data_IF_300313210443
#
_entry.id   IF_300313210443
#
_cell.length_a   1.000
_cell.length_b   1.000
_cell.length_c   1.000
_cell.angle_alpha   90.00
_cell.angle_beta   90.00
_cell.angle_gamma   90.00
#
_symmetry.space_group_name_H-M   'P 1'
#
loop_
_entity.id
_entity.type
_entity.pdbx_description
1 polymer ?
#
# COMPACT_ATOMS: atom_id res chain seq x y z
N UNK A 1 -33.36 -2.50 -45.45
CA UNK A 1 -31.76 -2.28 -45.78
C UNK A 1 -31.63 -3.33 -44.21
N UNK A 2 -31.34 -3.96 -44.32
CA UNK A 2 -30.85 -4.96 -42.91
C UNK A 2 -29.31 -3.97 -42.06
N UNK A 3 -29.56 -3.56 -41.18
CA UNK A 3 -29.11 -3.01 -40.11
C UNK A 3 -27.24 -3.85 -40.18
N UNK A 4 -25.95 -3.78 -40.97
CA UNK A 4 -24.85 -4.40 -40.16
C UNK A 4 -24.80 -4.56 -38.64
N UNK A 5 -25.38 -5.81 -37.97
CA UNK A 5 -24.67 -6.17 -36.56
C UNK A 5 -23.33 -6.20 -36.92
N UNK A 6 -22.89 -5.24 -35.96
CA UNK A 6 -21.58 -5.42 -35.67
C UNK A 6 -21.18 -6.43 -34.75
N UNK A 7 -20.45 -7.22 -35.45
CA UNK A 7 -20.09 -8.98 -34.84
C UNK A 7 -18.83 -8.10 -33.61
N UNK A 8 -19.37 -8.06 -32.03
CA UNK A 8 -18.48 -8.02 -31.31
C UNK A 8 -17.88 -9.24 -31.45
N UNK A 9 -16.31 -8.80 -31.90
CA UNK A 9 -15.27 -9.94 -31.62
C UNK A 9 -15.10 -10.32 -29.70
N UNK A 10 -16.42 -11.50 -29.90
CA UNK A 10 -15.87 -12.30 -28.32
C UNK A 10 -14.47 -12.17 -27.97
N UNK A 11 -13.88 -11.28 -27.44
CA UNK A 11 -13.22 -11.61 -26.69
C UNK A 11 -12.41 -13.09 -25.87
N UNK A 12 -11.81 -13.66 -26.38
CA UNK A 12 -11.87 -15.19 -25.99
C UNK A 12 -11.96 -15.23 -24.87
N UNK A 13 -13.33 -15.48 -23.68
CA UNK A 13 -12.79 -15.92 -22.37
C UNK A 13 -11.59 -16.56 -21.45
N UNK A 14 -10.74 -15.99 -20.91
CA UNK A 14 -9.89 -16.63 -20.38
C UNK A 14 -10.20 -17.23 -19.08
N UNK A 15 -9.85 -18.68 -18.65
CA UNK A 15 -10.03 -18.88 -18.00
C UNK A 15 -9.41 -18.50 -16.41
N UNK A 16 -9.63 -18.19 -15.05
CA UNK A 16 -9.07 -17.32 -14.54
C UNK A 16 -7.70 -18.07 -13.98
N UNK A 17 -7.08 -19.49 -14.29
CA UNK A 17 -6.34 -19.94 -14.27
C UNK A 17 -5.20 -20.04 -15.01
N UNK A 18 -5.58 -19.88 -16.03
CA UNK A 18 -4.13 -19.50 -17.22
C UNK A 18 -4.13 -18.06 -16.87
N UNK A 19 -4.98 -17.19 -16.71
CA UNK A 19 -4.93 -15.40 -16.60
C UNK A 19 -4.12 -15.78 -15.61
N UNK A 20 -4.20 -16.30 -14.33
CA UNK A 20 -3.44 -15.96 -13.08
C UNK A 20 -2.05 -17.01 -13.31
N UNK A 21 -2.11 -17.96 -13.99
CA UNK A 21 -0.43 -18.26 -14.43
C UNK A 21 0.47 -17.64 -15.19
N UNK A 22 -0.48 -16.55 -16.39
CA UNK A 22 0.21 -15.73 -17.26
C UNK A 22 1.28 -14.72 -16.49
N UNK A 23 -0.09 -14.21 -15.13
CA UNK A 23 1.08 -13.64 -14.17
C UNK A 23 2.38 -13.48 -14.05
N UNK A 24 2.94 -14.74 -14.09
CA UNK A 24 4.18 -15.25 -13.69
C UNK A 24 5.31 -15.69 -14.97
N UNK A 25 4.67 -15.38 -15.68
CA UNK A 25 5.98 -15.53 -16.76
C UNK A 25 6.64 -14.53 -17.11
N UNK A 26 7.93 -14.94 -17.54
CA UNK A 26 9.05 -14.44 -17.56
C UNK A 26 9.16 -13.29 -18.61
N UNK A 27 8.33 -13.39 -19.77
CA UNK A 27 8.38 -12.25 -20.88
C UNK A 27 6.47 -12.59 -20.86
N UNK A 28 6.12 -11.63 -20.48
CA UNK A 28 4.51 -11.39 -20.77
C UNK A 28 4.44 -11.19 -22.56
N UNK A 29 3.92 -12.29 -22.96
CA UNK A 29 3.59 -11.52 -24.38
C UNK A 29 2.35 -10.64 -24.19
N UNK A 30 2.32 -9.26 -24.80
CA UNK A 30 1.69 -8.46 -24.73
C UNK A 30 0.50 -9.45 -25.73
N UNK A 31 -0.22 -10.24 -24.94
CA UNK A 31 -1.57 -10.43 -25.21
C UNK A 31 -2.36 -9.11 -25.46
N UNK A 32 -3.04 -9.38 -26.74
CA UNK A 32 -3.59 -7.95 -27.15
C UNK A 32 -5.45 -8.08 -25.95
N UNK A 33 -5.43 -8.88 -25.21
CA UNK A 33 -6.40 -9.21 -24.32
C UNK A 33 -5.74 -8.56 -23.65
N UNK A 34 -6.71 -7.68 -22.83
CA UNK A 34 -6.72 -7.47 -20.82
C UNK A 34 -7.97 -7.68 -20.37
N UNK A 35 -7.75 -8.07 -19.08
CA UNK A 35 -8.86 -8.25 -18.32
C UNK A 35 -9.76 -7.19 -17.82
N UNK A 36 -11.04 -7.47 -17.45
CA UNK A 36 -12.00 -6.34 -17.01
C UNK A 36 -11.22 -5.55 -15.80
N UNK A 37 -11.74 -4.73 -15.06
CA UNK A 37 -11.28 -4.04 -14.01
C UNK A 37 -11.87 -5.38 -12.77
N UNK A 38 -13.12 -5.98 -12.82
CA UNK A 38 -13.36 -7.08 -12.11
C UNK A 38 -12.63 -8.09 -12.45
N UNK A 39 -12.06 -8.75 -13.20
CA UNK A 39 -11.01 -9.34 -13.43
C UNK A 39 -9.77 -9.25 -13.02
N UNK A 40 -8.86 -8.19 -13.14
CA UNK A 40 -7.82 -7.24 -12.43
C UNK A 40 -8.01 -7.22 -11.34
N UNK A 41 -9.56 -6.63 -10.35
CA UNK A 41 -9.73 -7.10 -8.79
C UNK A 41 -9.45 -8.50 -8.38
N UNK A 42 -9.76 -9.33 -8.78
CA UNK A 42 -9.75 -10.88 -8.36
C UNK A 42 -8.58 -11.46 -8.38
N UNK A 43 -7.97 -10.94 -9.84
CA UNK A 43 -6.46 -11.38 -9.96
C UNK A 43 -5.27 -10.65 -8.98
N UNK A 44 -5.41 -9.83 -8.51
CA UNK A 44 -4.52 -9.31 -7.55
C UNK A 44 -5.03 -9.98 -6.32
N UNK A 45 -6.33 -10.23 -6.14
CA UNK A 45 -6.38 -10.92 -4.74
C UNK A 45 -5.63 -12.41 -4.53
N UNK A 46 -5.53 -13.11 -5.93
CA UNK A 46 -5.12 -14.38 -5.86
C UNK A 46 -3.63 -14.13 -6.08
N UNK A 47 -3.05 -12.99 -5.83
CA UNK A 47 -1.39 -12.70 -6.09
C UNK A 47 -1.15 -12.36 -4.54
N UNK A 48 -1.91 -11.69 -3.62
CA UNK A 48 -1.73 -11.65 -2.63
C UNK A 48 -2.13 -12.91 -1.89
N UNK A 49 -2.71 -13.42 -2.01
CA UNK A 49 -3.23 -14.73 -1.34
C UNK A 49 -2.44 -15.81 -1.66
N UNK A 50 -1.40 -15.94 -2.56
CA UNK A 50 -0.56 -16.77 -3.03
C UNK A 50 1.48 -15.92 -2.10
N UNK A 51 1.27 -14.97 -2.41
CA UNK A 51 2.37 -14.33 -1.30
C UNK A 51 1.74 -14.94 0.19
N UNK A 52 0.86 -14.79 0.86
CA UNK A 52 0.96 -15.35 2.12
C UNK A 52 0.86 -16.75 2.14
N UNK A 53 0.31 -17.33 1.33
CA UNK A 53 0.94 -19.19 1.43
C UNK A 53 2.27 -19.04 1.29
N UNK A 54 3.45 -18.59 0.47
CA UNK A 54 4.70 -18.89 -0.05
C UNK A 54 5.21 -18.30 1.36
N UNK A 55 4.64 -17.22 2.11
CA UNK A 55 5.47 -16.80 3.31
C UNK A 55 4.67 -17.64 4.35
N UNK A 56 3.64 -18.34 4.40
CA UNK A 56 3.76 -19.35 5.63
C UNK A 56 4.52 -20.77 5.32
N UNK A 57 4.76 -20.49 4.23
CA UNK A 57 5.61 -21.72 3.50
C UNK A 57 6.62 -21.90 4.19
N UNK A 58 7.09 -20.31 3.71
CA UNK A 58 8.49 -19.94 4.49
C UNK A 58 9.21 -19.99 6.17
N UNK A 59 7.98 -19.81 6.45
CA UNK A 59 8.41 -20.07 8.23
C UNK A 59 8.82 -21.29 8.82
N UNK A 60 8.53 -22.40 7.85
CA UNK A 60 8.65 -23.68 8.54
C UNK A 60 10.16 -24.17 7.71
N UNK A 61 11.10 -23.19 6.61
CA UNK A 61 11.65 -23.80 6.47
C UNK A 61 13.24 -24.13 7.26
N UNK A 62 14.10 -24.90 7.14
CA UNK A 62 15.20 -25.12 8.14
C UNK A 62 16.40 -24.24 8.20
N UNK A 63 16.60 -24.27 6.90
CA UNK A 63 17.72 -23.19 6.76
C UNK A 63 17.44 -21.98 7.26
N UNK A 64 16.55 -21.31 6.60
CA UNK A 64 16.14 -19.57 6.42
C UNK A 64 14.33 -19.21 7.02
N UNK A 65 14.20 -19.75 8.15
CA UNK A 65 12.61 -19.46 8.76
C UNK A 65 12.52 -17.97 8.55
N UNK A 66 10.53 -17.87 7.69
CA UNK A 66 10.82 -16.61 7.19
C UNK A 66 11.25 -15.72 6.37
N UNK A 67 12.39 -16.34 5.41
CA UNK A 67 12.97 -15.53 4.69
C UNK A 67 12.25 -16.12 3.24
N UNK A 68 11.86 -15.30 2.05
CA UNK A 68 11.75 -16.12 1.22
C UNK A 68 13.25 -15.70 0.10
N UNK A 69 13.05 -16.83 -0.56
CA UNK A 69 14.72 -16.73 -1.75
C UNK A 69 14.23 -16.18 -2.77
N UNK A 70 15.75 -15.81 -3.42
CA UNK A 70 15.42 -14.63 -4.57
C UNK A 70 14.82 -15.13 -5.76
N UNK A 71 14.67 -16.10 -5.80
CA UNK A 71 13.58 -17.11 -6.66
C UNK A 71 12.27 -16.72 -6.44
N UNK A 72 11.63 -16.99 -5.55
CA UNK A 72 10.54 -16.33 -5.11
C UNK A 72 10.40 -15.25 -5.28
N UNK A 73 10.81 -14.24 -4.90
CA UNK A 73 10.57 -12.63 -4.77
C UNK A 73 10.36 -12.06 -6.01
N UNK A 74 11.47 -12.59 -6.95
CA UNK A 74 11.78 -12.47 -8.12
C UNK A 74 10.51 -12.67 -9.18
N UNK A 75 9.95 -14.05 -9.02
CA UNK A 75 8.50 -14.98 -9.36
C UNK A 75 7.13 -13.43 -9.10
N UNK A 76 7.22 -13.31 -7.81
CA UNK A 76 6.25 -12.69 -7.39
C UNK A 76 6.01 -11.66 -7.88
N UNK A 77 7.43 -10.68 -7.93
CA UNK A 77 7.80 -9.68 -8.31
C UNK A 77 7.35 -9.08 -9.78
N UNK A 78 7.33 -10.71 -10.45
CA UNK A 78 7.11 -10.82 -11.73
C UNK A 78 5.51 -10.40 -12.12
N UNK A 79 5.11 -10.89 -11.64
CA UNK A 79 3.63 -11.42 -11.56
C UNK A 79 2.97 -10.19 -10.99
N UNK A 80 3.76 -9.21 -9.91
CA UNK A 80 2.87 -7.99 -9.67
C UNK A 80 2.98 -7.41 -10.95
N UNK A 81 4.36 -7.24 -11.89
CA UNK A 81 4.78 -6.18 -12.66
C UNK A 81 3.73 -6.47 -13.78
N UNK A 82 3.77 -7.58 -13.99
CA UNK A 82 2.79 -8.65 -15.35
C UNK A 82 0.93 -8.12 -15.16
N UNK A 83 0.71 -8.01 -13.73
CA UNK A 83 -0.27 -7.27 -13.61
C UNK A 83 -0.61 -5.94 -13.52
N UNK A 84 0.09 -5.07 -13.02
CA UNK A 84 0.18 -3.60 -13.55
C UNK A 84 -0.03 -2.99 -15.09
N UNK A 85 1.05 -4.32 -15.17
CA UNK A 85 1.03 -3.84 -17.37
C UNK A 85 -0.37 -3.87 -17.61
N UNK A 86 -1.29 -5.38 -17.27
CA UNK A 86 -2.55 -6.04 -17.69
C UNK A 86 -3.30 -4.21 -16.87
N UNK A 87 -3.23 -4.28 -16.49
CA UNK A 87 -4.34 -2.69 -15.39
C UNK A 87 -3.62 -1.61 -16.37
N UNK A 88 -2.99 -1.02 -16.32
CA UNK A 88 -2.60 -0.01 -17.69
C UNK A 88 -3.27 -0.14 -18.74
N UNK A 89 -3.29 -0.98 -19.63
CA UNK A 89 -3.55 -1.47 -20.54
C UNK A 89 -5.31 -1.45 -20.62
N UNK A 90 -5.64 -1.81 -19.62
CA UNK A 90 -7.58 -1.53 -19.34
C UNK A 90 -8.11 -0.44 -19.92
N UNK A 91 -8.89 -0.25 -20.55
CA UNK A 91 -9.32 1.51 -20.92
C UNK A 91 -10.64 1.52 -19.63
N UNK A 92 -10.79 0.84 -18.92
CA UNK A 92 -11.83 1.12 -17.72
C UNK A 92 -10.64 1.46 -16.70
N UNK A 93 -9.28 1.19 -16.73
CA UNK A 93 -8.49 1.59 -15.44
C UNK A 93 -8.01 3.10 -15.03
N UNK A 94 -8.17 3.60 -14.26
CA UNK A 94 -8.39 5.25 -13.83
C UNK A 94 -7.27 4.80 -12.56
N UNK A 95 -6.29 6.05 -12.09
CA UNK A 95 -6.09 6.54 -10.82
C UNK A 95 -7.27 7.72 -10.42
N UNK A 96 -8.06 8.30 -11.18
CA UNK A 96 -8.97 9.36 -10.87
C UNK A 96 -9.90 8.16 -9.77
N UNK A 97 -10.42 8.62 -8.58
CA UNK A 97 -11.44 7.96 -7.62
C UNK A 97 -13.31 8.34 -8.39
N UNK A 98 -13.30 9.28 -9.34
CA UNK A 98 -14.49 10.04 -9.88
C UNK A 98 -14.59 9.22 -11.17
N UNK A 99 -13.73 8.77 -11.61
CA UNK A 99 -13.72 8.02 -13.01
C UNK A 99 -15.21 7.06 -13.03
N UNK A 100 -15.74 7.49 -13.93
CA UNK A 100 -17.02 7.03 -14.38
C UNK A 100 -17.39 5.80 -14.61
N UNK A 101 -16.31 4.35 -14.97
CA UNK A 101 -15.66 3.10 -14.83
C UNK A 101 -16.65 2.78 -13.59
N UNK A 102 -16.44 3.64 -12.58
CA UNK A 102 -16.66 3.16 -11.45
C UNK A 102 -15.27 2.86 -10.55
N UNK A 103 -15.07 2.83 -8.76
CA UNK A 103 -14.50 2.34 -8.34
C UNK A 103 -12.91 1.30 -7.83
N UNK A 104 -13.63 0.35 -9.04
CA UNK A 104 -13.13 -1.09 -8.68
C UNK A 104 -11.68 -1.17 -9.08
N UNK A 105 -11.01 -0.40 -10.29
CA UNK A 105 -10.06 -0.23 -10.92
C UNK A 105 -8.95 0.33 -9.74
N UNK A 106 -9.56 1.68 -9.67
CA UNK A 106 -9.20 2.14 -8.69
C UNK A 106 -9.01 1.76 -7.10
N UNK A 107 -9.59 0.45 -6.81
CA UNK A 107 -9.10 0.26 -5.68
C UNK A 107 -8.31 -1.29 -5.71
N UNK A 108 -8.14 -1.69 -6.91
CA UNK A 108 -7.53 -2.64 -7.28
C UNK A 108 -6.07 -2.13 -7.13
N UNK A 109 -5.80 -1.01 -7.45
CA UNK A 109 -4.32 0.07 -6.96
C UNK A 109 -4.14 0.00 -5.52
N UNK A 110 -4.51 -0.49 -4.61
CA UNK A 110 -4.40 -0.24 -3.46
C UNK A 110 -4.38 -1.78 -2.65
N UNK A 111 -4.55 -2.60 -3.27
CA UNK A 111 -4.20 -4.21 -3.22
C UNK A 111 -3.21 -4.35 -3.55
N UNK A 112 -2.47 -3.72 -4.90
CA UNK A 112 -1.01 -4.22 -5.52
C UNK A 112 -0.17 -3.58 -4.16
N UNK A 113 -0.99 -2.25 -4.04
CA UNK A 113 0.91 -1.53 -2.64
C UNK A 113 0.81 -2.60 -1.92
N UNK A 114 -0.53 -3.21 -1.09
CA UNK A 114 -0.38 -4.38 -0.37
C UNK A 114 0.57 -5.35 -0.06
N UNK A 115 0.10 -5.41 -1.70
CA UNK A 115 0.98 -7.18 -2.53
C UNK A 115 2.50 -6.69 -2.43
N UNK A 116 2.75 -5.62 -2.65
CA UNK A 116 4.37 -5.26 -2.52
C UNK A 116 4.56 -5.34 -1.05
N UNK A 117 3.91 -4.72 0.01
CA UNK A 117 4.14 -4.49 1.62
C UNK A 117 4.00 -6.24 1.73
N UNK A 118 3.13 -6.77 1.52
CA UNK A 118 3.36 -8.28 1.87
C UNK A 118 4.41 -9.35 0.95
N UNK A 119 4.58 -8.92 0.68
CA UNK A 119 6.33 -9.36 -0.47
C UNK A 119 7.31 -9.26 0.44
N UNK A 120 7.54 -7.77 0.84
CA UNK A 120 8.51 -7.36 1.01
C UNK A 120 9.07 -7.73 2.71
N UNK A 121 7.57 -7.58 3.30
CA UNK A 121 7.71 -7.49 4.84
C UNK A 121 6.68 -8.37 5.39
N UNK A 122 7.13 -8.71 6.23
CA UNK A 122 6.19 -9.49 7.68
C UNK A 122 6.11 -8.49 8.95
N UNK A 123 5.01 -7.81 8.58
CA UNK A 123 4.15 -7.06 9.75
C UNK A 123 3.63 -7.70 10.92
N UNK A 124 3.67 -9.30 10.55
CA UNK A 124 2.29 -9.96 11.93
C UNK A 124 1.40 -10.10 11.07
N UNK A 125 -0.02 -11.12 11.57
CA UNK A 125 -1.12 -11.48 11.81
C UNK A 125 -1.67 -10.09 11.77
N UNK A 126 -1.77 -9.25 12.82
CA UNK A 126 -2.81 -8.24 13.19
C UNK A 126 -2.15 -7.22 13.58
N UNK A 127 -3.12 -5.72 13.26
CA UNK A 127 -2.56 -4.80 14.27
C UNK A 127 -3.68 -4.36 15.59
N UNK A 128 -4.06 -5.49 15.80
CA UNK A 128 -4.94 -5.64 17.37
C UNK A 128 -6.36 -5.02 17.31
N UNK A 129 -7.04 -5.25 15.46
CA UNK A 129 -8.33 -4.64 15.25
C UNK A 129 -9.38 -5.83 15.39
N UNK A 130 -9.48 -6.52 16.06
CA UNK A 130 -10.30 -7.23 16.76
C UNK A 130 -10.66 -6.63 18.18
N UNK A 131 -10.16 -5.48 18.81
CA UNK A 131 -10.39 -4.71 19.57
C UNK A 131 -10.96 -3.09 19.00
N UNK A 132 -12.23 -2.75 20.14
CA UNK A 132 -12.37 -1.22 19.57
C UNK A 132 -11.79 -0.26 20.22
N UNK A 133 -10.76 -0.73 21.19
CA UNK A 133 -9.98 0.45 21.53
C UNK A 133 -8.81 0.67 21.03
N UNK A 134 -9.04 2.68 20.59
CA UNK A 134 -7.97 3.22 19.89
C UNK A 134 -6.86 3.14 20.37
N UNK A 135 -6.59 3.22 21.80
CA UNK A 135 -5.08 2.98 22.99
C UNK A 135 -4.46 2.19 22.43
N UNK A 136 -5.64 0.96 22.67
CA UNK A 136 -5.25 -0.83 22.79
C UNK A 136 -4.28 -0.82 21.31
N UNK A 137 -4.80 0.09 20.01
CA UNK A 137 -4.68 -0.84 18.68
C UNK A 137 -2.85 0.50 18.53
N UNK A 138 -3.09 1.55 19.24
CA UNK A 138 -2.17 2.52 19.07
C UNK A 138 -0.93 1.71 20.10
N UNK A 139 -0.93 1.28 21.01
CA UNK A 139 -0.16 0.46 21.78
C UNK A 139 0.50 -0.90 20.71
N UNK A 140 -0.36 -1.54 20.10
CA UNK A 140 0.06 -2.36 19.30
C UNK A 140 1.12 -2.07 17.97
N UNK A 141 0.80 -0.78 17.57
CA UNK A 141 1.41 0.05 16.87
C UNK A 141 2.76 0.16 16.84
N UNK A 142 2.84 1.31 18.41
CA UNK A 142 4.30 1.17 18.75
C UNK A 142 4.91 0.18 19.60
N UNK A 143 4.51 -1.03 20.02
CA UNK A 143 5.07 -2.06 20.17
C UNK A 143 5.59 -3.63 18.74
N UNK A 144 5.19 -3.05 18.28
CA UNK A 144 5.42 -3.90 16.69
C UNK A 144 6.57 -3.63 16.40
N UNK A 145 7.56 -4.82 16.01
CA UNK A 145 8.84 -5.12 15.98
C UNK A 145 9.28 -4.02 15.26
N UNK A 146 10.73 -3.40 15.57
CA UNK A 146 11.29 -2.64 14.18
C UNK A 146 11.43 -2.80 13.20
N UNK A 147 11.26 -2.60 12.05
CA UNK A 147 11.25 -2.93 10.38
C UNK A 147 12.75 -3.09 10.56
N UNK A 148 13.16 -4.41 9.61
CA UNK A 148 14.54 -4.64 9.46
C UNK A 148 14.91 -3.68 8.02
N UNK A 149 15.75 -2.65 7.63
CA UNK A 149 16.26 -2.18 6.70
C UNK A 149 16.58 -3.11 5.03
N UNK A 150 16.19 -3.49 4.20
CA UNK A 150 17.04 -3.57 3.63
C UNK A 150 16.48 -3.27 1.96
N UNK A 151 17.25 -3.20 0.96
CA UNK A 151 17.08 -2.83 -0.77
C UNK A 151 15.76 -3.21 -1.33
N UNK A 152 15.37 -4.59 -0.95
CA UNK A 152 14.57 -4.72 -1.14
C UNK A 152 12.78 -4.05 -0.41
N UNK A 153 13.25 -3.63 0.84
CA UNK A 153 11.88 -2.95 1.29
C UNK A 153 11.76 -1.76 0.36
N UNK A 154 12.40 -0.46 0.03
CA UNK A 154 12.55 0.58 -0.86
C UNK A 154 11.24 0.45 -1.55
N UNK A 155 11.35 -0.92 -2.62
CA UNK A 155 9.86 -0.45 -3.09
C UNK A 155 9.05 -0.12 -2.50
N UNK A 156 8.35 -1.26 -1.48
CA UNK A 156 7.06 -1.29 -0.69
C UNK A 156 7.31 0.04 -0.13
N UNK A 157 8.19 0.87 0.80
CA UNK A 157 8.51 1.98 1.39
C UNK A 157 8.00 3.28 -0.09
N UNK A 158 8.36 2.92 -1.00
CA UNK A 158 8.12 3.97 -2.29
C UNK A 158 6.52 3.64 -2.42
N UNK A 159 5.94 2.80 -2.73
CA UNK A 159 4.55 2.09 -2.79
C UNK A 159 3.46 3.35 -1.91
N UNK A 160 4.05 3.34 -0.08
CA UNK A 160 3.66 3.53 1.05
C UNK A 160 3.76 4.81 -0.09
N UNK A 161 4.68 5.79 0.33
CA UNK A 161 4.43 7.35 -0.12
C UNK A 161 3.90 7.48 -1.43
N UNK A 162 3.61 6.66 -2.48
CA UNK A 162 2.82 6.99 -3.54
C UNK A 162 1.24 6.95 -3.14
N UNK A 163 1.34 6.21 -2.08
CA UNK A 163 -0.58 6.18 -1.19
C UNK A 163 -0.42 6.93 -0.67
N UNK A 164 0.32 8.01 0.08
CA UNK A 164 0.45 9.15 0.70
C UNK A 164 -0.24 10.44 -0.22
N UNK A 165 0.93 9.98 -1.74
CA UNK A 165 1.04 11.31 -2.56
C UNK A 165 -0.45 11.61 -3.31
N UNK A 166 -1.46 10.52 -3.28
CA UNK A 166 -2.95 10.79 -3.62
C UNK A 166 -3.77 11.58 -3.00
N UNK A 167 -4.22 11.64 -2.02
CA UNK A 167 -4.90 12.34 -0.85
C UNK A 167 -4.22 13.25 -0.74
N UNK A 168 -2.73 14.21 -0.64
CA UNK A 168 -1.98 15.15 -0.48
C UNK A 168 -2.73 15.71 -1.72
N UNK A 169 -2.03 15.69 -2.80
CA UNK A 169 -2.74 15.97 -3.87
C UNK A 169 -4.04 16.31 -4.14
N UNK A 170 -4.94 15.87 -4.23
CA UNK A 170 -6.23 15.63 -3.82
C UNK A 170 -6.76 16.99 -3.03
N UNK A 171 -6.45 16.80 -1.49
CA UNK A 171 -5.98 18.01 -0.46
C UNK A 171 -6.81 16.90 0.99
N UNK A 172 -6.53 16.70 1.52
CA UNK A 172 -6.50 16.09 2.73
C UNK A 172 -8.01 15.66 3.26
N UNK A 173 -8.62 17.37 3.64
CA UNK A 173 -9.35 17.62 3.85
C UNK A 173 -10.64 17.53 2.99
N UNK A 174 -10.48 17.30 1.62
CA UNK A 174 -11.83 16.80 0.40
C UNK A 174 -11.97 15.45 0.46
N UNK A 175 -10.89 14.81 0.69
CA UNK A 175 -10.76 13.28 0.67
C UNK A 175 -11.44 13.14 1.79
N UNK A 176 -10.95 13.25 3.28
CA UNK A 176 -11.92 12.94 4.18
C UNK A 176 -13.47 13.38 3.98
N UNK A 177 -14.02 14.27 3.25
CA UNK A 177 -15.61 14.33 3.26
C UNK A 177 -15.88 13.31 2.35
N UNK A 178 -14.87 13.00 1.29
CA UNK A 178 -15.45 12.52 -0.14
C UNK A 178 -14.96 10.78 -0.11
N UNK A 179 -14.26 10.58 0.49
CA UNK A 179 -13.66 9.00 0.49
C UNK A 179 -14.90 7.86 0.72
N UNK A 180 -15.88 8.27 1.76
CA UNK A 180 -17.23 7.34 1.82
C UNK A 180 -18.11 6.94 0.62
N UNK A 181 -17.84 7.58 -0.55
CA UNK A 181 -18.27 7.36 -2.01
C UNK A 181 -17.64 6.66 -2.91
N UNK A 182 -15.97 6.46 -2.50
CA UNK A 182 -15.44 6.06 -3.28
C UNK A 182 -14.76 4.74 -3.15
N UNK A 183 -13.98 4.95 -1.60
CA UNK A 183 -13.11 3.82 -1.18
C UNK A 183 -13.96 2.80 -0.41
N UNK A 184 -13.71 1.24 -0.83
CA UNK A 184 -14.10 0.12 0.13
C UNK A 184 -13.57 0.35 1.63
N UNK A 185 -13.82 -0.87 1.92
CA UNK A 185 -13.06 -1.07 3.89
C UNK A 185 -11.37 -1.32 3.23
N UNK A 186 -11.56 -2.34 1.96
CA UNK A 186 -10.02 -2.93 1.99
C UNK A 186 -9.21 -1.72 1.46
N UNK A 187 -9.89 -0.43 0.82
CA UNK A 187 -9.29 -0.07 0.55
C UNK A 187 -8.42 1.25 1.72
N UNK A 188 -9.33 1.45 2.72
CA UNK A 188 -8.66 1.99 3.96
C UNK A 188 -8.05 1.07 4.76
N UNK A 189 -8.15 -0.12 4.66
CA UNK A 189 -7.25 -1.04 5.78
C UNK A 189 -6.11 -1.50 4.85
N UNK A 190 -5.32 -1.14 3.37
CA UNK A 190 -4.58 -1.00 2.27
C UNK A 190 -3.62 0.18 3.03
N UNK A 191 -4.52 1.76 3.13
CA UNK A 191 -3.86 2.38 3.56
C UNK A 191 -3.38 2.81 4.94
N UNK A 192 -3.77 1.77 5.53
CA UNK A 192 -3.68 1.93 7.01
C UNK A 192 -1.85 0.89 6.95
N UNK A 193 -2.31 -0.18 6.01
CA UNK A 193 -1.41 -0.86 6.08
C UNK A 193 0.25 -0.04 5.66
N UNK A 194 -0.06 0.59 4.88
CA UNK A 194 0.66 2.15 4.11
C UNK A 194 1.24 3.29 5.21
N UNK A 195 0.83 3.28 5.72
CA UNK A 195 0.55 4.55 6.86
C UNK A 195 1.51 3.78 7.83
N UNK A 196 1.52 2.07 8.42
CA UNK A 196 2.19 2.26 9.20
C UNK A 196 3.66 1.47 8.52
N UNK A 197 3.88 1.04 7.21
CA UNK A 197 5.24 0.82 6.78
C UNK A 197 5.66 1.83 6.80
N UNK A 198 5.21 2.96 6.00
CA UNK A 198 6.18 4.14 6.06
C UNK A 198 6.42 5.04 7.57
N UNK A 199 5.63 4.83 8.45
CA UNK A 199 5.88 5.68 10.16
C UNK A 199 6.94 4.70 10.51
N UNK A 200 6.44 3.25 10.43
CA UNK A 200 7.58 2.44 11.07
C UNK A 200 9.49 2.24 10.18
N UNK A 201 9.80 2.72 9.05
CA UNK A 201 10.48 3.05 8.38
C UNK A 201 11.21 4.01 8.43
N UNK A 202 10.50 5.48 8.46
CA UNK A 202 10.72 6.69 9.25
C UNK A 202 11.61 6.88 10.55
N UNK A 203 10.85 5.78 11.37
CA UNK A 203 11.33 5.96 12.56
C UNK A 203 12.66 5.26 12.70
N UNK A 204 12.82 4.01 11.67
CA UNK A 204 13.83 3.49 11.95
C UNK A 204 14.85 4.10 10.91
N UNK A 205 14.40 5.15 10.48
CA UNK A 205 16.00 6.22 9.53
C UNK A 205 15.95 7.36 10.83
N UNK A 206 15.58 7.20 11.68
CA UNK A 206 15.80 8.24 13.48
C UNK A 206 16.38 7.82 13.98
N UNK A 207 16.96 6.38 13.97
CA UNK A 207 17.88 6.18 14.95
C UNK A 207 19.19 7.00 14.85
N UNK A 208 19.96 7.14 15.92
CA UNK A 208 21.39 7.35 15.95
C UNK A 208 22.36 7.45 15.31
N UNK A 209 22.48 6.03 14.94
CA UNK A 209 23.50 5.09 13.75
C UNK A 209 22.47 3.93 13.22
N UNK A 210 21.57 4.21 12.23
CA UNK A 210 21.16 3.52 11.74
C UNK A 210 21.96 2.57 10.61
N UNK A 211 21.74 1.36 11.23
CA UNK A 211 22.13 0.47 10.12
C UNK A 211 21.09 -0.90 9.53
N UNK A 212 21.72 -0.45 8.18
CA UNK A 212 22.77 -0.09 7.37
C UNK A 212 22.46 1.38 7.58
N UNK A 213 24.05 2.14 6.41
CA UNK A 213 23.60 2.97 6.29
C UNK A 213 22.31 3.52 5.65
N UNK A 214 21.93 4.90 5.53
CA UNK A 214 21.35 5.58 4.91
C UNK A 214 21.40 5.29 3.40
N UNK A 215 20.96 4.33 2.75
CA UNK A 215 20.83 4.94 1.43
C UNK A 215 21.09 5.96 0.07
N UNK A 216 21.02 6.71 -0.77
CA UNK A 216 20.52 7.47 -1.18
C UNK A 216 18.78 7.49 -1.92
N UNK A 217 18.63 6.15 -2.22
CA UNK A 217 17.16 6.06 -2.72
C UNK A 217 16.09 6.19 -1.42
N UNK A 218 16.62 5.69 -0.32
CA UNK A 218 15.88 6.13 1.54
C UNK A 218 15.92 7.75 1.52
N UNK A 219 17.25 8.99 1.31
CA UNK A 219 16.89 10.03 1.76
C UNK A 219 16.39 10.21 0.39
N UNK A 220 16.11 10.00 -0.66
CA UNK A 220 15.01 10.27 -1.77
C UNK A 220 13.61 10.33 -0.83
N UNK A 221 13.31 8.97 -0.48
CA UNK A 221 11.88 9.05 -0.53
C UNK A 221 11.52 10.02 0.93
N UNK A 222 12.58 9.84 1.81
CA UNK A 222 12.44 10.70 3.17
C UNK A 222 12.11 11.89 2.79
N UNK A 223 13.13 12.62 1.56
CA UNK A 223 12.78 14.26 0.73
C UNK A 223 11.52 13.84 0.04
N UNK A 224 10.97 13.16 -0.48
CA UNK A 224 9.67 12.98 -0.90
C UNK A 224 8.33 13.43 -0.13
N UNK A 225 8.69 12.48 1.26
CA UNK A 225 8.21 12.29 2.16
C UNK A 225 7.48 13.77 2.71
N UNK A 226 8.50 14.31 3.17
CA UNK A 226 8.95 15.93 3.72
C UNK A 226 7.82 16.47 2.45
N UNK A 227 8.67 16.58 1.38
CA UNK A 227 7.57 17.71 0.13
C UNK A 227 6.17 17.53 0.61
N UNK A 228 5.83 16.25 0.59
CA UNK A 228 4.06 16.46 1.00
C UNK A 228 4.03 16.74 1.87
N UNK A 229 4.42 16.29 2.84
CA UNK A 229 4.01 17.20 4.21
C UNK A 229 3.91 18.47 4.52
N UNK A 230 4.77 19.34 3.70
CA UNK A 230 4.86 20.61 3.70
C UNK A 230 3.66 21.25 2.75
N UNK A 231 3.13 20.63 1.87
CA UNK A 231 1.60 20.58 1.20
C UNK A 231 0.45 20.46 2.07
N UNK A 232 0.85 20.06 3.37
CA UNK A 232 -0.31 20.28 3.99
C UNK A 232 -0.22 20.54 5.49
N UNK A 233 -1.29 20.85 6.65
CA UNK A 233 -0.87 21.69 7.76
C UNK A 233 -0.37 20.95 9.09
N UNK A 234 0.38 19.43 8.57
CA UNK A 234 1.29 18.35 9.25
C UNK A 234 3.04 18.82 8.45
N UNK A 235 2.99 19.82 7.94
CA UNK A 235 4.60 20.43 7.64
C UNK A 235 5.19 20.66 8.70
N UNK A 236 6.96 19.91 8.53
CA UNK A 236 8.12 19.60 9.08
C UNK A 236 8.72 20.83 8.91
N UNK A 237 9.06 21.63 10.02
CA UNK A 237 9.96 22.55 10.25
C UNK A 237 11.60 22.15 9.00
N UNK A 238 11.99 23.18 8.42
CA UNK A 238 13.42 23.43 8.21
C UNK A 238 14.83 23.16 9.24
N UNK A 239 15.68 22.84 8.71
CA UNK A 239 16.95 23.01 10.09
C UNK A 239 16.94 22.09 10.97
N UNK A 240 16.24 20.76 10.81
CA UNK A 240 16.51 20.22 12.01
C UNK A 240 17.24 19.15 11.30
N UNK A 241 18.23 18.42 12.30
CA UNK A 241 18.90 17.20 11.84
C UNK A 241 18.09 15.82 11.68
N UNK A 242 18.65 15.19 10.64
CA UNK A 242 18.03 14.03 10.22
C UNK A 242 17.04 12.92 11.13
N UNK A 243 17.82 12.87 11.81
CA UNK A 243 16.95 11.86 13.17
C UNK A 243 15.56 12.24 13.16
N UNK A 244 15.84 13.43 13.88
CA UNK A 244 14.86 14.29 14.81
C UNK A 244 13.51 14.54 13.36
N UNK A 245 14.00 15.00 12.29
CA UNK A 245 13.17 15.22 11.10
C UNK A 245 12.31 13.89 10.45
N UNK A 246 13.27 12.88 10.05
CA UNK A 246 12.37 11.55 10.35
C UNK A 246 11.18 10.90 11.10
N UNK A 247 11.82 11.63 12.65
CA UNK A 247 10.41 10.97 13.49
C UNK A 247 9.81 12.13 13.38
N UNK A 248 9.67 13.49 13.50
CA UNK A 248 8.49 14.05 12.55
C UNK A 248 7.83 14.12 11.84
N UNK A 249 8.62 13.51 10.65
CA UNK A 249 7.54 12.94 9.18
C UNK A 249 7.18 11.74 9.48
N UNK A 250 7.78 10.72 10.32
CA UNK A 250 6.44 9.77 10.71
C UNK A 250 5.44 10.01 11.43
N UNK A 251 5.39 11.31 12.71
CA UNK A 251 4.25 11.53 13.15
C UNK A 251 3.40 11.95 11.75
N UNK A 252 4.09 13.25 11.31
CA UNK A 252 2.98 13.45 10.21
C UNK A 252 2.45 13.35 8.94
N UNK A 253 2.77 11.83 8.57
CA UNK A 253 2.36 11.17 7.81
C UNK A 253 1.15 10.27 8.54
N UNK A 254 1.33 9.87 10.02
CA UNK A 254 0.16 9.14 10.90
C UNK A 254 -1.17 10.12 10.75
N UNK A 255 -0.56 11.18 10.94
CA UNK A 255 -1.45 12.50 11.52
C UNK A 255 -2.48 13.09 10.16
N UNK A 256 -1.84 12.54 8.61
CA UNK A 256 -2.47 12.50 7.83
C UNK A 256 -3.57 11.74 7.31
N UNK A 257 -2.92 10.49 7.63
CA UNK A 257 -3.79 9.47 7.29
C UNK A 257 -5.26 9.05 8.45
N UNK A 258 -4.50 9.41 9.57
CA UNK A 258 -5.79 9.92 11.07
C UNK A 258 -6.55 10.74 10.17
N UNK A 259 -6.68 12.46 9.87
CA UNK A 259 -7.40 13.37 9.33
C UNK A 259 -8.53 12.69 8.53
N UNK A 260 -8.06 11.77 7.47
CA UNK A 260 -8.75 11.03 6.45
C UNK A 260 -9.81 9.91 7.02
N UNK A 261 -8.77 9.32 8.17
CA UNK A 261 -9.76 8.29 8.71
C UNK A 261 -10.84 8.64 9.29
N UNK A 262 -10.86 9.56 9.91
CA UNK A 262 -11.74 10.46 10.91
C UNK A 262 -12.54 11.51 10.32
N UNK A 263 -12.59 11.71 8.38
CA UNK A 263 -13.64 11.97 8.29
C UNK A 263 -14.92 11.23 8.29
N UNK A 264 -15.54 11.42 7.06
CA UNK A 264 -16.66 10.62 6.66
C UNK A 264 -16.59 9.51 6.67
N UNK A 265 -17.46 8.46 7.44
CA UNK A 265 -16.83 6.85 7.04
C UNK A 265 -18.15 6.19 7.27
N UNK A 266 -17.97 5.05 6.26
CA UNK A 266 -19.09 4.38 6.76
C UNK A 266 -18.85 3.43 7.35
N UNK A 267 -18.10 3.09 7.93
CA UNK A 267 -17.31 1.89 8.71
C UNK A 267 -16.63 2.17 9.66
N UNK A 268 -17.26 1.71 10.79
CA UNK A 268 -16.72 2.77 12.57
C UNK A 268 -15.35 1.90 12.61
N UNK A 269 -14.93 1.11 12.09
CA UNK A 269 -13.55 0.25 12.89
C UNK A 269 -12.60 1.31 12.11
N UNK A 270 -12.92 1.99 10.87
CA UNK A 270 -11.75 3.25 10.28
C UNK A 270 -12.02 4.11 11.00
N UNK A 271 -13.21 5.10 11.71
CA UNK A 271 -12.76 6.65 12.59
C UNK A 271 -12.24 5.63 14.03
N UNK A 272 -12.44 4.09 14.50
CA UNK A 272 -11.04 3.57 15.42
C UNK A 272 -9.49 3.70 15.38
N UNK A 273 -9.30 3.41 13.70
CA UNK A 273 -8.26 3.03 13.13
C UNK A 273 -7.40 4.60 13.40
N UNK A 274 -8.02 5.82 12.57
CA UNK A 274 -7.87 7.15 12.73
C UNK A 274 -8.00 7.44 14.20
N UNK A 275 -8.26 7.24 15.09
CA UNK A 275 -8.40 7.80 16.78
C UNK A 275 -7.19 6.53 16.65
N UNK A 276 -6.68 5.83 16.68
CA UNK A 276 -5.44 4.84 17.10
C UNK A 276 -4.39 5.55 16.40
N UNK A 277 -3.99 5.56 15.49
CA UNK A 277 -2.92 6.80 14.27
C UNK A 277 -2.56 8.10 15.03
N UNK A 278 -3.89 8.62 15.59
CA UNK A 278 -3.79 9.94 16.31
C UNK A 278 -2.85 9.90 17.51
N UNK A 279 -3.61 8.65 18.22
CA UNK A 279 -2.54 8.55 19.85
C UNK A 279 -1.49 8.00 19.60
N UNK A 280 -1.46 7.23 18.35
CA UNK A 280 0.20 7.00 18.09
C UNK A 280 1.36 7.83 17.95
N UNK A 281 0.13 9.11 16.95
CA UNK A 281 1.60 10.34 16.05
C UNK A 281 1.70 10.96 18.32
N UNK A 282 0.62 11.67 18.76
CA UNK A 282 1.13 11.71 20.05
C UNK A 282 2.55 11.22 20.52
N UNK A 283 2.59 9.42 20.95
CA UNK A 283 3.50 9.10 21.39
C UNK A 283 5.13 9.16 21.02
N UNK A 284 4.84 9.64 19.76
CA UNK A 284 6.06 9.38 18.76
C UNK A 284 6.27 11.25 19.12
N UNK A 285 5.68 11.75 19.13
CA UNK A 285 6.05 13.19 19.87
C UNK A 285 6.77 14.14 20.96
N UNK A 286 5.93 12.56 21.73
CA UNK A 286 6.53 12.72 23.49
C UNK A 286 7.52 12.21 24.05
N UNK A 287 8.30 11.07 23.09
CA UNK A 287 9.38 10.74 23.10
C UNK A 287 10.60 11.08 22.75
#
# INVERSE_FOLDING_TARGET
MPGKEARRKRSQEIEFQEAFRRLFLRKGRPTAEWNSSLGNYVLIHAVIQHIFFVRQIAKYRFDSPGELTPEEVSSLENALRNWQLGWKRNPESSLDPMNPNGPVAFNSTALLRLAYIRLNVDTGPGRALDTRDSTQIANAFRDSPPIKRTPKLVRAVLHSAHALSVPVKIGIRLVAKTQTFIWSIQHSLCSLECAFLLSKWLEALSLPNPEPPISDDERRISSLVKTMLDETEFAVPDGMSPPVMNKCLSAGVLRVWATIFKGAQTWAIVDVIGSSLNIYADMLESS
#
